data_IF_248623560518
#
_entry.id   IF_248623560518
#
_cell.length_a   1.000
_cell.length_b   1.000
_cell.length_c   1.000
_cell.angle_alpha   90.00
_cell.angle_beta   90.00
_cell.angle_gamma   90.00
#
_symmetry.space_group_name_H-M   'P 1'
#
loop_
_entity.id
_entity.type
_entity.pdbx_description
1 polymer ?
#
# COMPACT_ATOMS: atom_id res chain seq x y z
N UNK A 1 -14.47 20.14 9.08
CA UNK A 1 -15.54 19.41 9.63
C UNK A 1 -14.33 18.04 10.44
N UNK A 2 -13.88 18.43 11.52
CA UNK A 2 -12.75 16.85 11.98
C UNK A 2 -13.78 15.56 11.75
N UNK A 3 -13.10 14.61 11.30
CA UNK A 3 -13.33 13.97 11.30
C UNK A 3 -13.78 12.59 12.88
N UNK A 4 -14.62 12.00 12.62
CA UNK A 4 -14.88 11.31 13.72
C UNK A 4 -13.80 10.28 14.69
N UNK A 5 -12.54 9.66 13.54
CA UNK A 5 -11.74 9.33 13.95
C UNK A 5 -10.70 10.37 15.32
N UNK A 6 -10.44 11.63 14.37
CA UNK A 6 -9.84 12.75 15.01
C UNK A 6 -10.50 13.33 16.01
N UNK A 7 -11.90 13.19 16.11
CA UNK A 7 -12.74 13.67 17.66
C UNK A 7 -12.46 12.62 18.66
N UNK A 8 -11.87 11.11 17.95
CA UNK A 8 -12.23 10.13 18.98
C UNK A 8 -10.68 9.72 19.74
N UNK A 9 -10.12 10.55 19.48
CA UNK A 9 -8.29 10.99 19.81
C UNK A 9 -8.08 12.26 20.72
N UNK A 10 -9.24 13.01 21.05
CA UNK A 10 -9.33 13.57 21.91
C UNK A 10 -9.68 13.86 23.31
N UNK A 11 -9.06 14.09 24.38
CA UNK A 11 -9.40 13.72 25.49
C UNK A 11 -10.38 13.71 26.28
N UNK A 12 -10.93 13.22 26.68
CA UNK A 12 -12.62 12.66 27.25
C UNK A 12 -13.79 12.74 26.07
N UNK A 13 -13.29 12.39 25.37
CA UNK A 13 -14.28 12.02 24.53
C UNK A 13 -14.35 10.75 23.61
N UNK A 14 -15.56 10.08 23.39
CA UNK A 14 -15.79 9.02 22.85
C UNK A 14 -17.00 8.83 22.16
N UNK A 15 -16.59 8.47 20.83
CA UNK A 15 -17.60 8.18 19.63
C UNK A 15 -17.96 7.16 19.50
N UNK A 16 -18.78 6.67 19.62
CA UNK A 16 -19.80 5.63 18.75
C UNK A 16 -20.70 5.94 17.79
N UNK A 17 -20.47 5.14 16.87
CA UNK A 17 -21.78 5.01 15.16
C UNK A 17 -21.82 3.89 15.01
N UNK A 18 -22.98 3.46 14.85
CA UNK A 18 -24.08 3.01 13.78
C UNK A 18 -23.92 3.32 12.92
N UNK A 19 -23.69 2.05 11.76
CA UNK A 19 -23.77 1.82 10.30
C UNK A 19 -24.08 0.26 9.52
N UNK A 20 -25.27 0.94 8.95
CA UNK A 20 -25.00 0.27 8.09
C UNK A 20 -24.65 0.58 6.29
N UNK A 21 -24.06 1.92 6.40
CA UNK A 21 -23.51 2.17 5.42
C UNK A 21 -21.81 1.20 5.27
N UNK A 22 -21.47 0.61 4.09
CA UNK A 22 -20.67 -0.05 4.08
C UNK A 22 -18.92 0.73 4.04
N UNK A 23 -19.03 1.67 2.95
CA UNK A 23 -17.91 2.78 2.76
C UNK A 23 -17.30 3.74 4.66
N UNK A 24 -18.29 3.49 5.04
CA UNK A 24 -18.36 3.97 6.52
C UNK A 24 -17.66 2.76 7.95
N UNK A 25 -18.07 2.27 7.54
CA UNK A 25 -17.51 0.90 8.42
C UNK A 25 -16.30 0.87 7.58
N UNK A 26 -16.03 0.30 6.48
CA UNK A 26 -14.57 0.15 6.39
C UNK A 26 -13.53 1.24 6.12
N UNK A 27 -13.94 2.43 7.18
CA UNK A 27 -13.30 3.47 7.25
C UNK A 27 -12.16 3.10 8.80
N UNK A 28 -12.95 2.58 9.18
CA UNK A 28 -12.97 2.51 10.80
C UNK A 28 -12.09 1.40 10.95
N UNK A 29 -10.70 1.59 12.50
CA UNK A 29 -10.39 0.36 12.79
C UNK A 29 -11.06 -0.79 13.11
N UNK A 30 -10.33 -1.68 12.63
CA UNK A 30 -10.95 -2.93 12.73
C UNK A 30 -11.47 -3.41 13.93
N UNK A 31 -10.87 -3.27 15.34
CA UNK A 31 -10.82 -3.76 16.30
C UNK A 31 -11.77 -3.21 17.02
N UNK A 32 -12.25 -1.48 16.83
CA UNK A 32 -13.19 -0.67 16.72
C UNK A 32 -14.95 -1.55 16.41
N UNK A 33 -14.37 -2.54 15.49
CA UNK A 33 -15.81 -2.80 14.80
C UNK A 33 -16.99 -3.76 15.90
N UNK A 34 -17.87 -3.78 15.88
CA UNK A 34 -19.17 -4.70 16.57
C UNK A 34 -19.97 -4.99 15.78
N UNK A 35 -20.36 -6.52 15.17
CA UNK A 35 -21.27 -6.59 14.65
C UNK A 35 -22.79 -7.16 15.06
N UNK A 36 -23.94 -6.72 15.05
CA UNK A 36 -24.84 -6.71 15.63
C UNK A 36 -25.87 -7.26 15.14
N UNK A 37 -26.28 -8.80 15.30
CA UNK A 37 -27.09 -9.31 14.95
C UNK A 37 -28.50 -9.89 16.13
N UNK A 38 -29.17 -10.49 14.88
CA UNK A 38 -30.68 -10.62 15.56
C UNK A 38 -31.01 -12.50 15.31
N UNK A 39 -30.66 -13.23 16.51
CA UNK A 39 -31.12 -14.27 16.37
C UNK A 39 -31.82 -15.01 17.09
N UNK A 40 -33.71 -15.46 16.12
CA UNK A 40 -34.72 -15.59 17.11
C UNK A 40 -35.33 -14.48 18.12
N UNK A 41 -35.04 -13.03 18.01
CA UNK A 41 -35.52 -11.96 19.23
C UNK A 41 -34.37 -11.64 20.12
N UNK A 42 -33.27 -12.44 20.02
CA UNK A 42 -31.99 -11.87 20.74
C UNK A 42 -31.10 -11.27 20.10
N UNK A 43 -30.81 -10.65 20.54
CA UNK A 43 -29.59 -9.63 20.57
C UNK A 43 -27.99 -9.78 20.55
N UNK A 44 -27.33 -10.70 19.70
CA UNK A 44 -25.77 -10.78 20.01
C UNK A 44 -24.87 -9.66 19.11
N UNK A 45 -23.97 -9.39 20.20
CA UNK A 45 -22.80 -8.39 19.86
C UNK A 45 -21.42 -8.89 19.90
N UNK A 46 -21.08 -8.95 18.31
CA UNK A 46 -20.09 -9.66 18.53
C UNK A 46 -18.64 -8.67 18.15
N UNK A 47 -17.47 -9.03 18.78
CA UNK A 47 -16.50 -8.40 18.83
C UNK A 47 -15.78 -8.45 17.83
N UNK A 48 -14.86 -7.38 16.97
CA UNK A 48 -13.78 -7.70 15.77
C UNK A 48 -13.17 -9.29 15.62
N UNK A 49 -13.32 -10.43 15.24
CA UNK A 49 -12.61 -11.16 15.00
C UNK A 49 -12.67 -11.82 13.57
N UNK A 50 -11.92 -12.82 13.09
CA UNK A 50 -12.16 -13.06 11.53
C UNK A 50 -13.22 -13.40 10.89
N UNK A 51 -13.96 -14.28 11.37
CA UNK A 51 -15.13 -14.95 11.04
C UNK A 51 -15.91 -13.21 10.89
N UNK A 52 -16.15 -13.09 11.71
CA UNK A 52 -16.99 -11.24 12.16
C UNK A 52 -16.64 -10.54 11.53
N UNK A 53 -15.79 -10.18 10.94
CA UNK A 53 -15.13 -9.12 9.61
C UNK A 53 -15.61 -10.00 8.49
N UNK A 54 -16.41 -10.96 7.81
CA UNK A 54 -16.24 -11.79 6.43
C UNK A 54 -17.56 -11.81 7.04
N UNK A 55 -18.55 -11.94 8.36
CA UNK A 55 -20.38 -11.80 8.07
C UNK A 55 -20.45 -10.31 7.93
N UNK A 56 -19.68 -9.36 8.59
CA UNK A 56 -19.84 -7.99 8.52
C UNK A 56 -19.50 -7.34 7.21
N UNK A 57 -18.79 -7.40 6.07
CA UNK A 57 -18.59 -7.88 4.76
C UNK A 57 -19.77 -8.49 3.61
N UNK A 58 -20.28 -9.85 4.21
CA UNK A 58 -20.91 -10.59 3.79
C UNK A 58 -22.55 -9.92 3.85
N UNK A 59 -23.05 -9.13 5.40
CA UNK A 59 -23.71 -8.44 5.66
C UNK A 59 -24.59 -6.85 5.07
N UNK A 60 -22.83 -6.50 4.46
CA UNK A 60 -23.00 -4.97 3.72
C UNK A 60 -22.72 -4.89 2.56
N UNK A 61 -22.97 -6.01 1.80
CA UNK A 61 -22.89 -6.21 0.05
C UNK A 61 -21.86 -5.82 -0.30
N UNK A 62 -20.84 -5.53 0.61
CA UNK A 62 -19.10 -5.13 0.24
C UNK A 62 -18.71 -5.61 -1.24
N UNK A 63 -19.01 -5.81 -2.07
CA UNK A 63 -18.60 -6.38 -3.18
C UNK A 63 -17.82 -5.40 -3.95
N UNK A 64 -16.15 -5.73 -3.55
CA UNK A 64 -15.50 -4.70 -4.17
C UNK A 64 -15.66 -4.78 -5.39
N UNK A 65 -14.68 -2.85 -6.09
CA UNK A 65 -14.96 -2.92 -7.64
C UNK A 65 -14.41 -4.48 -8.07
N UNK A 66 -14.39 -4.96 -9.45
CA UNK A 66 -14.54 -6.19 -9.60
C UNK A 66 -12.74 -6.13 -10.32
N UNK A 67 -11.71 -7.03 -9.75
CA UNK A 67 -11.24 -7.05 -10.20
C UNK A 67 -11.10 -7.91 -11.32
N UNK A 68 -10.06 -6.93 -12.61
CA UNK A 68 -10.94 -7.27 -14.03
C UNK A 68 -10.97 -9.03 -14.26
N UNK A 69 -11.55 -9.35 -15.33
CA UNK A 69 -11.66 -11.13 -14.92
C UNK A 69 -10.86 -11.43 -15.80
N UNK A 70 -9.78 -10.66 -16.69
CA UNK A 70 -8.76 -10.90 -17.78
C UNK A 70 -7.40 -10.82 -16.39
N UNK A 71 -7.72 -10.64 -15.22
CA UNK A 71 -6.27 -9.97 -14.41
C UNK A 71 -5.78 -11.53 -14.09
N UNK A 72 -4.24 -11.79 -14.75
CA UNK A 72 -3.72 -12.82 -14.23
C UNK A 72 -2.65 -13.18 -13.03
N UNK A 73 -2.32 -12.19 -12.38
CA UNK A 73 -2.26 -12.28 -11.16
C UNK A 73 -2.30 -10.66 -10.21
N UNK A 74 -2.74 -10.41 -8.38
CA UNK A 74 -2.65 -9.30 -8.04
C UNK A 74 -1.51 -8.55 -7.87
N UNK A 75 -0.73 -7.40 -7.97
CA UNK A 75 -0.30 -6.79 -6.66
C UNK A 75 -1.35 -5.71 -5.68
N UNK A 76 -0.84 -6.43 -4.66
CA UNK A 76 -1.27 -5.57 -3.25
C UNK A 76 -0.74 -4.42 -2.88
N UNK A 77 -1.25 -3.30 -2.82
CA UNK A 77 -0.48 -1.48 -2.69
C UNK A 77 -0.99 -0.97 -1.94
N UNK A 78 -0.03 -0.21 -0.92
CA UNK A 78 -0.92 0.64 0.15
C UNK A 78 -1.76 1.64 0.30
N UNK A 79 -1.60 2.25 -0.93
CA UNK A 79 -2.07 3.23 -1.11
C UNK A 79 -2.17 3.55 -2.82
N UNK A 80 -3.39 4.36 -3.25
CA UNK A 80 -3.27 4.70 -4.25
C UNK A 80 -2.52 5.19 -5.30
N UNK A 81 -1.65 6.01 -4.80
CA UNK A 81 -0.28 6.67 -5.11
C UNK A 81 0.71 5.54 -5.72
N UNK A 82 0.87 4.84 -4.91
CA UNK A 82 1.64 3.39 -5.41
C UNK A 82 1.60 2.89 -6.66
N UNK A 83 0.23 2.89 -6.82
CA UNK A 83 -0.41 2.35 -8.38
C UNK A 83 0.64 3.05 -9.26
N UNK A 84 0.47 4.63 -9.51
CA UNK A 84 1.33 5.26 -9.79
C UNK A 84 2.48 5.00 -10.24
N UNK A 85 3.42 4.81 -8.79
CA UNK A 85 4.99 4.61 -8.45
C UNK A 85 5.05 3.02 -9.13
N UNK A 86 4.21 1.95 -9.38
CA UNK A 86 4.53 0.81 -9.96
C UNK A 86 4.35 0.55 -11.41
N UNK A 87 3.40 1.50 -12.07
CA UNK A 87 3.28 1.15 -12.97
C UNK A 87 3.88 2.49 -13.97
N UNK A 88 4.55 3.43 -13.50
CA UNK A 88 5.29 4.19 -13.87
C UNK A 88 6.90 3.94 -14.14
N UNK A 89 7.84 3.09 -12.81
CA UNK A 89 8.36 2.11 -12.40
C UNK A 89 8.89 1.24 -13.62
N UNK A 90 7.65 0.32 -13.76
CA UNK A 90 7.78 -1.08 -14.66
C UNK A 90 8.08 -0.18 -16.08
N UNK A 91 7.09 0.65 -16.40
CA UNK A 91 7.19 1.64 -18.06
C UNK A 91 8.86 1.76 -17.92
N UNK A 92 9.63 2.48 -17.47
CA UNK A 92 10.94 2.71 -17.12
C UNK A 92 11.75 2.21 -17.59
N UNK A 93 11.77 1.01 -16.47
CA UNK A 93 12.62 -0.23 -16.45
C UNK A 93 12.47 -0.84 -17.93
N UNK A 94 11.00 -1.47 -18.24
CA UNK A 94 11.23 -2.09 -19.49
C UNK A 94 11.48 -0.99 -20.65
N UNK A 95 11.18 -0.16 -20.59
CA UNK A 95 11.82 1.16 -22.05
C UNK A 95 13.94 1.16 -22.36
N UNK A 96 14.16 0.88 -20.95
CA UNK A 96 15.42 0.67 -20.44
C UNK A 96 15.96 -0.74 -20.68
N UNK A 97 15.01 -1.99 -20.86
CA UNK A 97 15.45 -3.21 -21.07
C UNK A 97 15.55 -4.06 -19.81
N UNK A 98 15.70 -3.39 -18.51
CA UNK A 98 15.76 -4.18 -16.81
C UNK A 98 15.20 -4.84 -17.04
N UNK A 99 13.82 -5.06 -17.09
CA UNK A 99 12.68 -5.70 -17.12
C UNK A 99 11.96 -6.05 -18.72
N UNK A 100 11.30 -7.03 -18.58
CA UNK A 100 10.87 -8.34 -19.61
C UNK A 100 9.97 -7.97 -19.82
N UNK A 101 8.69 -7.48 -19.33
CA UNK A 101 7.41 -6.86 -19.24
C UNK A 101 6.96 -5.79 -18.62
N UNK A 102 6.03 -4.83 -18.50
CA UNK A 102 5.30 -4.34 -17.62
C UNK A 102 3.86 -4.89 -16.83
N UNK A 103 4.07 -4.54 -15.68
CA UNK A 103 2.36 -5.30 -15.09
C UNK A 103 1.50 -5.31 -15.65
N UNK A 104 1.19 -3.97 -16.47
CA UNK A 104 0.01 -4.00 -17.51
C UNK A 104 -0.17 -5.11 -18.76
N UNK A 105 1.04 -5.55 -19.24
CA UNK A 105 1.51 -6.33 -20.20
C UNK A 105 0.77 -7.79 -19.88
N UNK A 106 1.26 -7.82 -18.56
CA UNK A 106 1.20 -9.39 -17.57
C UNK A 106 -0.17 -9.05 -16.98
N UNK A 107 -1.19 -8.40 -17.67
CA UNK A 107 -2.23 -8.41 -16.92
C UNK A 107 -2.40 -8.37 -15.36
N UNK A 108 -1.64 -7.69 -14.89
CA UNK A 108 -1.39 -7.48 -13.18
C UNK A 108 -2.56 -6.59 -12.73
N UNK A 109 -3.91 -7.11 -11.74
CA UNK A 109 -4.42 -5.99 -11.09
C UNK A 109 -3.44 -5.44 -9.96
N UNK A 110 -3.19 -4.19 -10.14
CA UNK A 110 -2.74 -3.56 -8.70
C UNK A 110 -3.50 -2.67 -8.05
N UNK A 111 -4.15 -3.31 -6.79
CA UNK A 111 -5.35 -3.01 -5.49
C UNK A 111 -4.48 -2.28 -4.33
N UNK A 112 -4.72 -1.05 -4.33
CA UNK A 112 -4.72 -0.32 -3.32
C UNK A 112 -5.44 -1.13 -1.96
N UNK A 113 -4.44 -1.16 -0.74
CA UNK A 113 -5.27 -2.19 0.43
C UNK A 113 -5.92 -1.42 1.65
N UNK A 114 -5.15 0.09 1.24
CA UNK A 114 -5.04 0.88 2.68
C UNK A 114 -4.05 0.52 3.95
N UNK A 115 -3.27 1.48 4.15
CA UNK A 115 -2.64 0.68 5.46
C UNK A 115 -2.70 -0.17 6.18
N UNK A 116 -1.91 -0.06 7.10
CA UNK A 116 -2.18 -1.65 7.80
C UNK A 116 -3.02 -1.75 8.88
N UNK A 117 -4.13 -0.74 8.79
CA UNK A 117 -5.19 -0.60 10.18
C UNK A 117 -6.67 -1.07 9.95
N UNK A 118 -7.02 -1.57 8.78
CA UNK A 118 -8.14 -1.87 8.09
C UNK A 118 -8.84 -2.94 7.66
N UNK A 119 -9.84 -2.97 7.86
CA UNK A 119 -10.76 -4.18 7.53
C UNK A 119 -10.82 -4.38 5.59
N UNK A 120 -10.32 -3.47 5.13
CA UNK A 120 -9.83 -3.50 3.67
C UNK A 120 -8.50 -4.00 3.39
N UNK A 121 -7.39 -4.25 4.29
CA UNK A 121 -6.52 -5.13 3.95
C UNK A 121 -6.83 -6.44 4.24
N UNK A 122 -7.44 -6.63 5.35
CA UNK A 122 -8.66 -8.09 5.18
C UNK A 122 -9.49 -8.69 4.06
N UNK A 123 -10.22 -7.84 3.56
CA UNK A 123 -10.90 -7.52 2.36
C UNK A 123 -10.69 -7.90 0.91
N UNK A 124 -8.82 -7.20 1.08
CA UNK A 124 -8.41 -7.35 -0.20
C UNK A 124 -7.60 -8.96 -0.59
N UNK A 125 -6.91 -9.39 0.75
CA UNK A 125 -6.73 -10.77 0.70
C UNK A 125 -7.32 -11.57 0.73
N UNK A 126 -8.61 -11.71 1.33
CA UNK A 126 -9.59 -12.10 0.80
C UNK A 126 -10.21 -12.66 -0.66
N UNK A 127 -10.12 -11.20 -1.31
CA UNK A 127 -10.43 -11.03 -2.51
C UNK A 127 -9.08 -11.91 -3.62
N UNK A 128 -8.15 -11.40 -3.43
CA UNK A 128 -6.99 -12.12 -3.65
C UNK A 128 -7.27 -13.59 -3.66
N UNK A 129 -7.67 -14.70 -2.74
CA UNK A 129 -8.01 -15.67 -2.59
C UNK A 129 -9.10 -16.46 -3.27
N UNK A 130 -10.38 -15.33 -3.45
CA UNK A 130 -11.62 -15.69 -4.37
C UNK A 130 -11.66 -15.62 -6.09
N UNK A 131 -10.47 -14.91 -6.26
CA UNK A 131 -10.48 -15.14 -7.99
C UNK A 131 -9.11 -15.69 -8.13
N UNK A 132 -9.29 -17.27 -7.49
CA UNK A 132 -7.96 -17.98 -7.74
C UNK A 132 -7.29 -17.86 -8.79
N UNK A 133 -6.18 -16.57 -8.81
CA UNK A 133 -5.00 -16.46 -9.14
C UNK A 133 -3.97 -15.74 -8.14
N UNK A 134 -2.61 -16.08 -8.51
CA UNK A 134 -1.93 -15.79 -7.66
C UNK A 134 -1.65 -14.06 -7.50
N UNK A 135 -1.05 -14.03 -6.30
CA UNK A 135 -0.93 -12.73 -5.96
C UNK A 135 0.55 -12.46 -4.81
N UNK A 136 0.77 -10.92 -4.86
CA UNK A 136 1.58 -10.29 -4.11
C UNK A 136 1.73 -9.24 -3.83
N UNK A 137 2.64 -8.92 -2.73
CA UNK A 137 2.41 -7.26 -1.88
C UNK A 137 3.67 -6.72 -1.91
N UNK A 138 3.54 -5.61 -2.07
CA UNK A 138 4.44 -4.60 -1.55
C UNK A 138 4.28 -3.82 -0.53
N UNK A 139 4.59 -3.48 0.40
CA UNK A 139 4.03 -2.19 1.37
C UNK A 139 5.08 -1.38 1.99
N UNK A 140 5.34 -0.12 3.09
CA UNK A 140 5.94 0.45 3.24
C UNK A 140 7.21 0.27 4.16
N UNK A 141 8.26 0.18 4.25
CA UNK A 141 8.86 -0.60 5.57
C UNK A 141 8.54 0.45 6.90
N UNK A 142 8.30 1.63 6.61
CA UNK A 142 7.95 2.67 7.40
C UNK A 142 9.23 2.88 8.63
N UNK A 143 10.31 2.62 7.81
CA UNK A 143 12.02 2.79 8.41
C UNK A 143 12.15 3.90 9.40
N UNK A 144 12.93 3.41 10.31
CA UNK A 144 12.96 4.64 11.47
C UNK A 144 11.44 4.77 12.50
N UNK A 145 10.87 3.87 11.86
CA UNK A 145 9.41 4.09 13.15
C UNK A 145 9.04 3.08 13.80
N UNK A 146 8.51 2.87 15.15
CA UNK A 146 8.09 1.45 15.56
C UNK A 146 7.25 0.53 14.49
N UNK A 147 6.25 1.29 13.56
CA UNK A 147 5.72 0.25 12.26
C UNK A 147 6.68 -0.80 11.84
N UNK A 148 8.28 -0.52 11.47
CA UNK A 148 9.08 -1.00 10.86
C UNK A 148 9.21 -2.53 11.18
N UNK A 149 9.39 -3.00 12.42
CA UNK A 149 9.48 -4.26 12.88
C UNK A 149 7.93 -4.98 12.62
N UNK A 150 6.76 -4.79 12.86
CA UNK A 150 5.89 -5.28 12.31
C UNK A 150 5.67 -5.39 10.94
N UNK A 151 5.90 -4.33 10.03
CA UNK A 151 5.69 -4.97 8.94
C UNK A 151 6.63 -5.72 8.10
N UNK A 152 8.02 -6.10 8.42
CA UNK A 152 8.94 -6.39 8.62
C UNK A 152 8.38 -8.13 8.90
N UNK A 153 8.07 -8.31 10.35
CA UNK A 153 7.24 -9.39 11.05
C UNK A 153 6.07 -9.86 9.89
N UNK A 154 5.31 -9.02 9.66
CA UNK A 154 4.13 -9.94 8.52
C UNK A 154 4.79 -10.19 7.01
N UNK A 155 5.69 -9.24 6.47
CA UNK A 155 6.29 -9.99 5.21
C UNK A 155 6.78 -10.98 5.38
N UNK A 156 7.99 -11.58 6.29
CA UNK A 156 8.27 -12.65 6.83
C UNK A 156 7.29 -13.86 7.02
N UNK A 157 6.27 -13.47 7.38
CA UNK A 157 4.69 -14.25 7.66
C UNK A 157 5.13 -15.25 6.24
N UNK A 158 3.93 -14.09 5.52
CA UNK A 158 3.91 -14.55 4.05
C UNK A 158 5.06 -14.94 3.22
N UNK A 159 5.81 -14.54 3.22
CA UNK A 159 6.98 -15.19 2.08
C UNK A 159 7.16 -16.66 3.32
N UNK A 160 7.08 -17.26 4.46
CA UNK A 160 6.90 -18.57 5.33
C UNK A 160 5.80 -19.07 4.46
N UNK A 161 4.80 -18.50 4.04
CA UNK A 161 3.39 -19.23 3.48
C UNK A 161 3.37 -18.90 1.94
N UNK A 162 4.69 -18.66 1.58
CA UNK A 162 5.26 -19.10 -0.15
C UNK A 162 4.51 -17.49 -1.05
N UNK A 163 4.38 -16.61 -0.29
CA UNK A 163 3.88 -15.95 -0.74
C UNK A 163 5.00 -14.47 -1.11
N UNK A 164 5.08 -14.03 -2.62
CA UNK A 164 5.98 -12.94 -2.56
C UNK A 164 5.61 -11.55 -2.11
N UNK A 165 6.01 -11.40 -0.95
CA UNK A 165 5.85 -10.08 -0.35
C UNK A 165 6.88 -9.41 0.28
N UNK A 166 6.89 -7.97 0.08
CA UNK A 166 8.63 -7.23 0.01
C UNK A 166 7.56 -6.02 1.07
N UNK A 167 8.98 -5.44 1.78
CA UNK A 167 8.74 -4.07 2.39
C UNK A 167 9.75 -3.31 1.08
N UNK A 168 9.65 -2.13 1.10
CA UNK A 168 10.85 -1.06 0.71
C UNK A 168 11.85 -0.89 0.92
N UNK A 169 12.91 -0.84 0.95
CA UNK A 169 14.38 -0.57 1.41
C UNK A 169 14.62 0.94 2.32
N UNK A 170 13.54 1.94 1.54
CA UNK A 170 14.13 3.02 2.40
C UNK A 170 11.96 3.39 3.10
N UNK A 171 11.77 4.12 3.73
CA UNK A 171 10.78 4.41 4.69
C UNK A 171 9.30 4.08 3.57
N UNK A 172 9.11 4.66 2.55
CA UNK A 172 8.14 4.96 1.56
C UNK A 172 8.53 4.97 0.48
N UNK A 173 7.71 4.79 -0.69
CA UNK A 173 7.86 5.44 -2.04
C UNK A 173 8.25 6.68 -2.32
N UNK A 174 8.31 7.56 -1.48
CA UNK A 174 8.85 9.00 -1.80
C UNK A 174 9.96 9.16 -1.20
N UNK A 175 10.91 8.44 -0.72
CA UNK A 175 12.17 8.76 0.17
C UNK A 175 13.01 8.13 -1.40
N UNK A 176 12.29 7.45 -2.10
CA UNK A 176 12.60 7.39 -3.74
C UNK A 176 13.14 8.69 -4.77
N UNK A 177 12.01 9.52 -4.54
CA UNK A 177 12.39 10.49 -5.47
C UNK A 177 13.83 11.56 -5.57
N UNK A 178 13.95 11.58 -6.78
CA UNK A 178 14.87 12.59 -6.53
C UNK A 178 14.87 13.70 -6.85
N UNK A 179 15.83 14.41 -6.22
CA UNK A 179 15.59 15.71 -5.93
C UNK A 179 15.05 16.97 -7.29
N UNK A 180 16.07 16.31 -7.95
CA UNK A 180 16.10 16.80 -9.48
C UNK A 180 14.87 17.03 -10.12
N UNK A 181 13.86 16.57 -9.86
CA UNK A 181 12.54 16.41 -10.38
C UNK A 181 11.57 17.06 -9.38
N UNK A 182 12.29 17.52 -8.28
CA UNK A 182 11.26 19.30 -7.63
C UNK A 182 11.30 20.38 -8.14
N UNK A 183 12.94 20.43 -8.78
CA UNK A 183 12.86 21.52 -9.72
C UNK A 183 13.37 22.85 -8.50
N UNK A 184 13.95 22.32 -7.24
CA UNK A 184 14.35 23.17 -5.93
C UNK A 184 14.89 24.55 -6.59
N UNK A 185 15.16 25.94 -5.88
CA UNK A 185 15.43 27.02 -6.03
C UNK A 185 17.34 26.57 -6.05
N UNK A 186 17.99 27.70 -7.06
CA UNK A 186 19.62 27.43 -6.84
C UNK A 186 19.64 27.78 -5.05
N UNK A 187 20.73 26.67 -4.43
CA UNK A 187 20.80 27.10 -3.49
C UNK A 187 20.30 26.39 -2.47
N UNK A 188 19.08 25.50 -2.42
CA UNK A 188 18.50 25.17 -1.56
C UNK A 188 19.00 23.85 -1.09
N UNK A 189 18.75 24.35 0.05
CA UNK A 189 19.26 23.33 1.19
C UNK A 189 18.38 21.94 1.76
N UNK A 190 17.08 22.16 0.87
CA UNK A 190 16.24 20.84 1.00
C UNK A 190 16.99 19.46 0.73
N UNK A 191 16.53 18.81 1.78
CA UNK A 191 16.90 17.17 1.96
C UNK A 191 16.15 16.52 2.54
N UNK A 192 16.40 15.09 2.43
CA UNK A 192 15.86 14.33 3.34
C UNK A 192 16.60 13.22 2.94
N UNK A 193 16.55 12.06 4.55
CA UNK A 193 17.45 10.72 4.06
C UNK A 193 16.51 9.54 4.44
N UNK A 194 16.56 8.21 4.45
CA UNK A 194 15.82 7.14 4.16
C UNK A 194 14.84 6.69 4.95
N UNK A 195 15.09 7.51 6.35
CA UNK A 195 14.40 7.12 7.44
C UNK A 195 13.19 8.64 7.50
N UNK A 196 13.37 9.11 7.14
CA UNK A 196 12.33 11.00 7.31
C UNK A 196 11.50 10.43 6.16
N UNK A 197 9.73 10.95 6.81
CA UNK A 197 8.63 11.42 6.24
C UNK A 197 8.77 12.27 4.93
N UNK A 198 9.34 11.69 4.01
CA UNK A 198 9.88 12.05 2.47
C UNK A 198 8.31 12.79 2.31
N UNK A 199 7.41 12.15 2.20
CA UNK A 199 5.99 12.65 1.98
C UNK A 199 5.35 14.19 2.43
N UNK A 200 5.78 14.13 3.84
CA UNK A 200 5.52 15.37 4.69
C UNK A 200 6.40 16.16 4.26
N UNK A 201 7.68 16.02 4.36
CA UNK A 201 8.45 17.19 3.98
C UNK A 201 8.81 17.71 2.55
N UNK A 202 8.43 16.96 1.49
CA UNK A 202 8.04 17.22 0.29
C UNK A 202 6.64 18.22 -0.09
N UNK A 203 5.76 17.35 0.80
CA UNK A 203 4.55 17.90 0.50
C UNK A 203 4.76 19.74 1.13
N UNK A 204 5.25 19.57 2.27
CA UNK A 204 5.90 21.27 2.90
C UNK A 204 6.88 21.93 1.85
N UNK A 205 7.62 21.80 1.21
CA UNK A 205 8.37 22.68 0.60
C UNK A 205 7.69 22.44 -1.12
N UNK A 206 6.66 21.88 -1.05
CA UNK A 206 6.39 22.17 -2.76
C UNK A 206 4.78 22.79 -2.57
N UNK A 207 4.59 22.63 -1.57
CA UNK A 207 2.92 23.16 -0.86
C UNK A 207 1.97 22.50 -1.49
N UNK A 208 2.33 21.03 -1.75
CA UNK A 208 1.24 20.13 -2.38
C UNK A 208 0.45 19.39 -1.07
N UNK A 209 -0.77 18.77 -1.18
CA UNK A 209 -1.03 17.39 -0.23
C UNK A 209 -0.36 16.23 -0.59
N UNK A 210 0.18 15.93 0.81
CA UNK A 210 1.31 14.80 0.81
C UNK A 210 1.10 13.33 0.23
N UNK A 211 -0.25 13.16 0.00
CA UNK A 211 -1.36 12.34 -0.58
C UNK A 211 -0.63 12.47 -1.93
N UNK A 212 -0.31 13.93 -2.73
CA UNK A 212 -0.03 13.66 -4.43
C UNK A 212 1.34 13.62 -4.64
N UNK A 213 2.24 13.95 -3.32
CA UNK A 213 3.44 13.83 -3.36
C UNK A 213 4.08 13.12 -4.47
N UNK A 214 3.80 11.58 -4.38
CA UNK A 214 4.23 10.47 -5.59
C UNK A 214 3.69 10.85 -6.91
N UNK A 215 2.89 10.97 -6.36
CA UNK A 215 1.49 11.16 -8.19
C UNK A 215 2.02 12.19 -8.89
N UNK A 216 2.30 13.19 -8.07
CA UNK A 216 2.86 14.42 -9.19
C UNK A 216 4.49 14.54 -9.77
N UNK A 217 5.12 14.09 -8.65
CA UNK A 217 6.72 13.61 -8.81
C UNK A 217 7.33 12.49 -9.63
N UNK A 218 6.51 11.46 -9.12
CA UNK A 218 7.24 9.92 -9.79
C UNK A 218 7.34 10.49 -10.76
N UNK A 219 6.65 10.50 -11.94
CA UNK A 219 6.03 10.25 -13.32
C UNK A 219 7.17 11.23 -14.05
N UNK A 220 7.79 11.99 -13.53
CA UNK A 220 8.53 13.03 -14.14
C UNK A 220 10.04 12.15 -14.01
N UNK A 221 10.27 11.39 -13.21
CA UNK A 221 11.29 10.24 -13.02
C UNK A 221 12.11 9.81 -14.63
N UNK A 222 13.21 9.76 -14.68
CA UNK A 222 13.92 9.42 -15.75
C UNK A 222 14.40 7.77 -14.83
N UNK A 223 14.68 6.83 -16.04
CA UNK A 223 15.11 5.53 -15.58
C UNK A 223 16.17 5.79 -15.12
N UNK A 224 17.41 6.68 -15.56
CA UNK A 224 18.55 6.73 -14.98
C UNK A 224 18.48 6.75 -13.15
N UNK A 225 17.64 8.28 -13.14
CA UNK A 225 16.80 8.81 -11.34
C UNK A 225 16.66 7.47 -10.67
N UNK A 226 15.61 6.32 -11.62
CA UNK A 226 15.25 5.41 -10.91
C UNK A 226 16.38 4.43 -10.68
N UNK A 227 17.27 4.31 -11.58
CA UNK A 227 18.35 3.68 -11.65
C UNK A 227 19.00 3.35 -10.58
N UNK A 228 19.49 5.15 -10.24
CA UNK A 228 20.67 5.52 -8.90
C UNK A 228 19.58 5.18 -7.64
N UNK A 229 18.44 5.76 -7.62
CA UNK A 229 17.38 5.47 -6.59
C UNK A 229 17.44 4.17 -5.75
N UNK A 230 16.94 3.13 -6.88
CA UNK A 230 17.14 2.01 -6.28
C UNK A 230 18.13 0.85 -6.06
N UNK A 231 18.97 1.40 -6.09
CA UNK A 231 20.78 1.13 -5.99
C UNK A 231 20.70 0.94 -4.97
N UNK A 232 21.07 -0.18 -4.24
CA UNK A 232 21.83 -0.80 -3.11
C UNK A 232 22.92 -1.66 -2.95
N UNK A 233 23.84 -1.71 -2.66
CA UNK A 233 24.99 -2.41 -1.86
C UNK A 233 24.37 -3.84 -0.94
N UNK A 234 24.63 -5.01 -1.17
CA UNK A 234 24.80 -6.06 -0.48
C UNK A 234 25.31 -7.43 -1.02
N UNK A 235 26.22 -7.45 0.32
CA UNK A 235 27.92 -7.59 0.60
C UNK A 235 28.67 -7.26 -0.29
N UNK A 236 28.77 -6.40 -0.67
CA UNK A 236 29.54 -5.45 -1.63
C UNK A 236 29.22 -5.27 -3.22
N UNK A 237 28.42 -6.08 -3.89
CA UNK A 237 27.48 -6.02 -4.91
C UNK A 237 26.56 -5.25 -5.02
N UNK A 238 26.44 -4.48 -6.20
CA UNK A 238 25.98 -3.45 -6.39
C UNK A 238 24.47 -3.82 -7.00
N UNK A 239 23.36 -3.65 -6.17
CA UNK A 239 21.92 -4.54 -6.65
C UNK A 239 21.02 -3.31 -6.65
N UNK A 240 19.54 -3.76 -7.44
CA UNK A 240 18.96 -3.01 -7.53
C UNK A 240 17.34 -3.44 -7.38
N UNK A 241 16.73 -2.94 -6.25
CA UNK A 241 15.62 -3.14 -5.60
C UNK A 241 14.51 -3.19 -6.49
N UNK A 242 13.89 -2.59 -7.53
CA UNK A 242 12.43 -2.83 -7.76
C UNK A 242 12.84 -3.75 -9.22
N UNK A 243 13.65 -3.22 -9.92
CA UNK A 243 14.36 -4.22 -10.95
C UNK A 243 14.23 -5.67 -10.76
N UNK A 244 14.61 -6.41 -8.94
CA UNK A 244 15.02 -7.57 -9.38
C UNK A 244 13.10 -7.92 -8.20
N UNK A 245 13.00 -6.69 -7.20
CA UNK A 245 11.30 -7.19 -6.65
C UNK A 245 10.45 -7.02 -8.15
N UNK A 246 10.36 -6.36 -9.12
CA UNK A 246 9.30 -6.00 -10.28
C UNK A 246 9.44 -7.65 -10.93
N UNK A 247 11.05 -7.74 -11.36
CA UNK A 247 11.45 -9.12 -12.05
C UNK A 247 10.89 -10.19 -11.37
N UNK A 248 10.65 -10.53 -10.04
CA UNK A 248 10.26 -11.50 -9.36
C UNK A 248 8.68 -11.63 -9.33
N UNK A 249 8.10 -10.88 -9.06
CA UNK A 249 6.36 -10.67 -9.17
C UNK A 249 6.24 -11.10 -10.76
N UNK A 250 6.63 -10.63 -11.63
CA UNK A 250 6.31 -10.73 -12.94
C UNK A 250 6.40 -12.13 -13.47
N UNK A 251 6.95 -13.53 -12.60
CA UNK A 251 7.16 -14.57 -12.75
C UNK A 251 6.04 -15.64 -12.10
N UNK A 252 4.74 -15.16 -11.72
CA UNK A 252 4.02 -15.00 -11.09
C UNK A 252 2.99 -15.51 -12.20
N UNK A 253 2.98 -14.89 -12.73
CA UNK A 253 2.61 -14.93 -14.71
C UNK A 253 3.41 -15.92 -15.40
N UNK A 254 3.04 -16.49 -16.08
CA UNK A 254 3.49 -17.44 -17.50
C UNK A 254 3.76 -16.61 -18.74
#
# INVERSE_FOLDING_TARGET
>A
MESPIELSNTLNTQVLITTHTPTLAGLLPTNSLRLITNDAGIRNVEPASEDVLQRIVDTLGLLPDPISKNARAILLVEGKSDVTFINHTSQKLKEANHITHTFDEKNFAIVPIGGCGNLKHWRTLKLAEQFNIPWCILIDSDLGTPEEVKNTIAINNLKADGIKAYVTRKREPENYIDLAVLALPAGSMFTFIDTDDAKVLIGLEKTIRKDNVLDTFWPSMTTEQIRNKETYLDEGITRFEFTEMFADFLTLTP
#
